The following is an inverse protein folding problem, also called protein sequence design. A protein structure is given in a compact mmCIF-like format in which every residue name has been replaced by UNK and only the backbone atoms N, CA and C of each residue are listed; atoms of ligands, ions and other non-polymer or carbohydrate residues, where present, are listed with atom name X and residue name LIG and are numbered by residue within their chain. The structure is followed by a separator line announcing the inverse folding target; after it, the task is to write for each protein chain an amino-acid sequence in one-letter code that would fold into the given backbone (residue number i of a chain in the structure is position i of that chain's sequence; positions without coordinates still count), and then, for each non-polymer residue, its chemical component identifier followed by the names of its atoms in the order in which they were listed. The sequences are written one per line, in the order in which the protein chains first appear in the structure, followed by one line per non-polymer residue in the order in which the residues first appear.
data_IF_493779958086
#
_entry.id   IF_493779958086
#
_cell.length_a   1.000
_cell.length_b   1.000
_cell.length_c   1.000
_cell.angle_alpha   90.00
_cell.angle_beta   90.00
_cell.angle_gamma   90.00
#
_symmetry.space_group_name_H-M   'P 1'
#
loop_
_entity.id
_entity.type
_entity.pdbx_description
1 polymer ?
#
# COMPACT_ATOMS: atom_id res chain seq x y z
N UNK A 1 10.62 18.87 11.21
CA UNK A 1 9.56 17.57 10.91
C UNK A 1 10.02 16.29 11.34
N UNK A 2 9.42 15.73 12.31
CA UNK A 2 9.24 14.63 12.85
C UNK A 2 8.79 13.71 12.08
N UNK A 3 9.40 12.33 11.68
CA UNK A 3 8.29 11.16 10.19
C UNK A 3 7.72 11.02 11.73
N UNK A 4 6.32 10.07 11.75
CA UNK A 4 5.68 9.27 12.17
C UNK A 4 6.01 8.31 13.46
N UNK A 5 5.68 8.53 14.50
CA UNK A 5 5.31 7.92 15.76
C UNK A 5 6.21 6.66 15.88
N UNK A 6 7.10 6.82 16.71
CA UNK A 6 8.22 5.49 17.02
C UNK A 6 7.37 4.40 18.73
N UNK A 7 6.40 4.79 18.39
CA UNK A 7 5.66 4.06 19.40
C UNK A 7 4.36 2.79 18.57
N UNK A 8 4.25 2.81 17.55
CA UNK A 8 3.68 2.37 16.71
C UNK A 8 4.08 0.81 16.57
N UNK A 9 3.74 0.24 17.35
CA UNK A 9 4.37 -1.75 16.80
C UNK A 9 3.50 -2.49 15.91
N UNK A 10 2.62 -2.06 16.10
CA UNK A 10 1.66 -2.61 14.74
C UNK A 10 1.01 -1.60 13.80
N UNK A 11 -0.05 -1.56 12.45
CA UNK A 11 -0.11 -0.31 11.74
C UNK A 11 -0.21 -0.69 10.51
N UNK A 12 -1.61 -0.85 9.67
CA UNK A 12 -2.06 -0.61 8.48
C UNK A 12 -2.98 0.48 8.06
N UNK A 13 -2.86 -0.17 6.88
CA UNK A 13 -3.30 1.40 5.90
C UNK A 13 -3.80 0.56 4.65
N UNK A 14 -4.98 1.09 4.33
CA UNK A 14 -5.68 0.34 3.11
C UNK A 14 -5.92 1.20 1.76
N UNK A 15 -5.29 1.21 0.87
CA UNK A 15 -5.60 2.23 -0.33
C UNK A 15 -4.95 3.76 0.01
N UNK A 16 -4.13 4.15 0.99
CA UNK A 16 -3.37 5.41 1.05
C UNK A 16 -2.52 5.85 -0.21
N UNK A 17 -3.32 6.88 -0.55
CA UNK A 17 -2.96 7.81 -1.93
C UNK A 17 -1.56 8.13 -1.94
N UNK A 18 -1.09 8.19 -2.84
CA UNK A 18 0.24 8.47 -3.16
C UNK A 18 0.59 9.20 -4.39
N UNK A 19 1.53 9.95 -4.68
CA UNK A 19 1.87 11.08 -5.50
C UNK A 19 1.63 10.10 -7.23
N UNK A 20 1.08 10.55 -8.73
CA UNK A 20 1.54 9.65 -9.38
C UNK A 20 0.08 8.98 -9.70
N UNK A 21 -0.75 8.87 -8.72
CA UNK A 21 -2.19 7.96 -8.75
C UNK A 21 -1.78 6.60 -8.69
N UNK A 22 -1.45 6.63 -7.55
CA UNK A 22 -0.59 5.18 -6.82
C UNK A 22 -1.79 4.80 -5.72
N UNK A 23 -2.41 4.16 -5.12
CA UNK A 23 -2.78 3.42 -4.21
C UNK A 23 -2.08 2.71 -3.89
N UNK A 24 -1.80 2.73 -2.37
CA UNK A 24 -0.99 1.57 -1.56
C UNK A 24 -1.76 1.10 -0.49
N UNK A 25 -1.36 -0.19 -0.43
CA UNK A 25 -1.66 -0.95 1.24
C UNK A 25 -0.68 -1.97 1.30
N UNK A 26 -0.60 -1.70 3.09
CA UNK A 26 0.42 -2.10 3.60
C UNK A 26 0.47 -2.40 4.94
N UNK A 27 0.96 -3.12 5.43
CA UNK A 27 0.89 -3.92 7.14
C UNK A 27 2.38 -3.27 7.65
N UNK A 28 2.42 -2.96 8.41
CA UNK A 28 3.43 -3.13 9.46
C UNK A 28 3.02 -3.63 11.03
N UNK A 29 3.73 -4.84 10.94
CA UNK A 29 4.28 -5.84 12.18
C UNK A 29 5.03 -5.92 12.92
N UNK A 30 5.44 -5.44 14.55
CA UNK A 30 6.86 -5.46 15.10
C UNK A 30 7.51 -5.03 14.37
N UNK A 31 7.02 -3.32 13.94
CA UNK A 31 7.85 -2.76 13.19
C UNK A 31 8.46 -3.35 11.84
N UNK A 32 8.13 -4.05 11.38
CA UNK A 32 8.39 -4.34 9.83
C UNK A 32 7.50 -4.70 9.21
N UNK A 33 7.34 -4.25 7.97
CA UNK A 33 6.98 -3.88 6.61
C UNK A 33 6.72 -5.78 6.25
N UNK A 34 5.23 -6.12 6.11
CA UNK A 34 5.04 -7.28 5.66
C UNK A 34 4.91 -7.49 4.41
N UNK A 35 4.61 -6.30 3.85
CA UNK A 35 4.13 -6.43 2.56
C UNK A 35 3.62 -5.09 1.74
N UNK A 36 3.72 -4.62 0.56
CA UNK A 36 3.67 -3.33 0.25
C UNK A 36 2.67 -3.94 -0.93
N UNK A 37 0.82 -3.21 -1.17
CA UNK A 37 0.42 -3.77 -2.87
C UNK A 37 0.17 -2.02 -3.28
N UNK A 38 0.10 -2.48 -4.62
CA UNK A 38 0.53 -0.56 -5.35
C UNK A 38 -0.70 -1.15 -6.42
N UNK A 39 -2.09 -0.27 -6.04
CA UNK A 39 -2.34 -0.27 -7.16
C UNK A 39 -2.40 0.94 -7.99
N UNK A 40 -2.17 0.99 -9.25
CA UNK A 40 -2.14 1.95 -10.74
C UNK A 40 -3.21 2.46 -11.17
N UNK A 41 -3.94 3.63 -10.71
CA UNK A 41 -5.36 4.50 -11.70
C UNK A 41 -4.64 4.90 -12.84
N UNK A 42 -3.66 5.60 -12.85
CA UNK A 42 -3.44 5.80 -14.22
C UNK A 42 -1.79 5.20 -15.42
N UNK A 43 -1.44 4.03 -14.41
CA UNK A 43 -0.62 3.97 -14.92
C UNK A 43 1.04 4.27 -14.74
N UNK A 44 2.08 4.09 -15.61
CA UNK A 44 3.20 4.82 -15.50
C UNK A 44 4.23 4.21 -14.95
N UNK A 45 5.20 4.98 -14.47
CA UNK A 45 6.37 4.16 -14.17
C UNK A 45 6.56 4.68 -12.20
N UNK A 46 6.30 3.39 -11.33
CA UNK A 46 6.06 3.43 -9.84
C UNK A 46 7.60 3.32 -9.32
N UNK A 47 8.06 3.97 -8.21
CA UNK A 47 9.05 4.41 -7.48
C UNK A 47 8.81 4.27 -6.26
N UNK A 48 9.49 2.94 -5.96
CA UNK A 48 8.97 2.50 -4.23
C UNK A 48 10.22 2.64 -3.45
N UNK A 49 10.69 3.29 -2.02
CA UNK A 49 11.43 2.94 -1.53
C UNK A 49 11.51 1.89 -0.44
N UNK A 50 12.50 0.63 -0.58
CA UNK A 50 12.53 -0.34 -0.71
C UNK A 50 12.76 -0.85 1.20
N UNK A 51 11.61 -1.25 1.33
CA UNK A 51 11.83 -1.44 3.41
C UNK A 51 12.23 -2.80 2.97
N UNK A 52 12.71 -3.90 2.64
CA UNK A 52 13.02 -5.10 2.60
C UNK A 52 14.60 -5.33 1.82
N UNK A 53 15.62 -4.34 2.35
CA UNK A 53 16.76 -4.42 1.66
C UNK A 53 18.27 -5.83 2.28
N UNK A 54 17.30 -6.37 3.43
CA UNK A 54 18.22 -7.35 3.79
C UNK A 54 17.80 -8.96 2.71
N UNK A 55 16.70 -8.87 2.34
CA UNK A 55 15.83 -9.98 1.84
C UNK A 55 16.02 -10.40 0.70
N UNK A 56 16.62 -9.18 -0.18
CA UNK A 56 15.67 -8.93 -1.38
C UNK A 56 14.15 -9.04 -1.63
N UNK A 57 13.32 -8.53 -2.80
CA UNK A 57 11.85 -7.82 -3.07
C UNK A 57 11.43 -8.57 -4.24
N UNK A 58 10.51 -9.45 -4.08
CA UNK A 58 9.94 -9.89 -5.04
C UNK A 58 8.53 -9.05 -5.56
N UNK A 59 9.24 -8.82 -6.65
CA UNK A 59 7.72 -7.97 -6.88
C UNK A 59 6.85 -9.04 -7.93
N UNK A 60 5.49 -9.34 -7.58
CA UNK A 60 4.58 -10.12 -8.60
C UNK A 60 3.65 -8.74 -8.91
N UNK A 61 3.31 -9.22 -10.43
CA UNK A 61 2.28 -8.80 -11.31
C UNK A 61 1.00 -9.41 -10.72
N UNK A 62 0.27 -9.34 -9.72
CA UNK A 62 -1.37 -9.49 -9.61
C UNK A 62 -2.42 -9.90 -11.21
N UNK A 63 -2.07 -9.34 -12.01
CA UNK A 63 -2.88 -9.48 -13.33
C UNK A 63 -2.50 -10.62 -14.21
N UNK A 64 -0.83 -10.47 -14.29
CA UNK A 64 0.20 -11.59 -15.37
C UNK A 64 0.43 -13.04 -14.33
N UNK A 65 0.84 -12.73 -13.30
CA UNK A 65 1.05 -13.65 -12.27
C UNK A 65 2.89 -13.57 -12.44
N UNK A 66 3.32 -12.74 -12.85
CA UNK A 66 5.09 -12.28 -13.01
C UNK A 66 5.21 -11.99 -11.75
N UNK A 67 6.15 -12.95 -11.30
CA UNK A 67 7.41 -13.06 -10.29
C UNK A 67 9.14 -12.45 -10.70
N UNK A 68 9.18 -10.84 -10.37
CA UNK A 68 10.83 -10.17 -10.90
C UNK A 68 11.01 -10.29 -9.36
N UNK A 69 12.32 -10.25 -9.31
CA UNK A 69 13.01 -10.53 -8.08
C UNK A 69 14.23 -9.12 -8.41
N UNK A 70 14.28 -8.32 -7.40
CA UNK A 70 14.93 -6.93 -7.58
C UNK A 70 15.32 -6.90 -6.00
N UNK A 71 16.67 -6.07 -5.78
CA UNK A 71 17.64 -5.52 -4.81
C UNK A 71 18.32 -4.46 -5.38
N UNK A 72 18.20 -3.52 -3.79
CA UNK A 72 18.57 -2.05 -4.42
C UNK A 72 17.48 -1.20 -3.30
N UNK A 73 17.48 -0.06 -2.81
CA UNK A 73 17.52 1.27 -2.20
C UNK A 73 16.10 1.71 -2.59
N UNK A 74 16.08 1.75 -4.19
CA UNK A 74 14.61 2.28 -4.62
C UNK A 74 14.44 1.15 -5.28
N UNK A 75 13.35 0.89 -5.91
CA UNK A 75 12.54 -0.41 -6.71
C UNK A 75 11.95 0.72 -7.80
N UNK A 76 12.37 0.66 -9.18
CA UNK A 76 11.14 1.09 -10.63
C UNK A 76 10.91 -0.03 -11.08
N UNK A 77 9.90 0.10 -11.86
CA UNK A 77 9.25 -0.67 -12.52
C UNK A 77 8.03 -0.12 -13.44
N UNK A 78 7.71 -0.31 -14.82
CA UNK A 78 6.67 -0.17 -14.92
C UNK A 78 5.42 -0.67 -14.96
N UNK A 79 4.08 0.43 -14.87
CA UNK A 79 3.15 -0.26 -14.27
C UNK A 79 1.66 0.10 -15.43
N UNK A 80 0.96 -0.86 -15.61
CA UNK A 80 -0.71 -0.22 -16.18
C UNK A 80 -1.77 0.44 -15.66
N UNK A 81 -2.41 0.88 -16.61
CA UNK A 81 -3.71 1.72 -15.83
C UNK A 81 -4.34 0.74 -15.17
N UNK A 82 -5.17 0.52 -14.19
CA UNK A 82 -5.87 -0.46 -12.77
C UNK A 82 -4.84 -1.45 -12.30
N UNK A 83 -3.70 -1.91 -13.20
CA UNK A 83 -2.66 -2.86 -12.80
C UNK A 83 -2.37 -2.96 -10.65
N UNK A 84 -2.32 -4.15 -10.95
CA UNK A 84 -2.22 -3.75 -9.32
C UNK A 84 -1.01 -4.88 -9.06
N UNK A 85 0.17 -4.41 -8.01
CA UNK A 85 1.33 -5.09 -8.04
C UNK A 85 1.59 -5.22 -6.19
N UNK A 86 2.14 -6.32 -6.01
CA UNK A 86 2.76 -7.24 -4.49
C UNK A 86 3.72 -6.99 -4.71
N UNK A 87 4.56 -6.31 -3.72
CA UNK A 87 6.18 -6.26 -3.14
C UNK A 87 5.94 -7.02 -1.62
N UNK A 88 6.83 -8.33 -1.72
CA UNK A 88 7.00 -8.90 -0.45
C UNK A 88 8.49 -8.82 -0.53
N UNK A 89 9.28 -9.06 1.24
CA UNK A 89 10.65 -9.86 1.11
C UNK A 89 10.55 -11.18 0.62
N UNK A 90 11.99 -11.49 -0.07
CA UNK A 90 11.74 -12.95 -0.59
C UNK A 90 11.55 -13.98 0.19
N UNK A 91 11.98 -13.74 1.37
CA UNK A 91 12.21 -14.71 2.68
C UNK A 91 10.54 -15.42 3.01
N UNK A 92 9.54 -14.57 2.37
CA UNK A 92 8.44 -14.38 3.19
C UNK A 92 7.56 -14.98 2.11
N UNK A 93 6.31 -16.05 2.69
CA UNK A 93 4.92 -16.39 1.39
C UNK A 93 4.13 -15.79 1.44
N UNK A 94 2.92 -15.81 0.92
CA UNK A 94 2.01 -15.15 0.90
C UNK A 94 1.10 -15.89 2.25
N UNK A 95 0.90 -17.10 2.40
CA UNK A 95 -0.19 -17.12 3.29
C UNK A 95 0.79 -17.02 4.69
N UNK A 96 1.66 -16.21 4.70
CA UNK A 96 2.66 -15.45 6.32
C UNK A 96 2.38 -14.15 5.95
N UNK A 97 1.54 -13.62 5.17
CA UNK A 97 1.71 -12.13 4.73
C UNK A 97 0.09 -12.34 5.01
N UNK A 98 -0.84 -11.73 5.80
CA UNK A 98 -1.95 -11.26 5.94
C UNK A 98 -2.29 -10.11 5.43
N UNK A 99 -2.71 -9.95 4.22
CA UNK A 99 -3.48 -9.42 3.20
C UNK A 99 -4.56 -8.63 3.70
N UNK A 100 -5.13 -9.17 4.41
CA UNK A 100 -6.44 -8.74 5.16
C UNK A 100 -6.18 -7.29 5.63
N UNK A 101 -7.34 -6.73 5.83
CA UNK A 101 -7.55 -5.69 6.40
C UNK A 101 -9.17 -5.46 7.16
N UNK A 102 -9.31 -5.02 8.21
CA UNK A 102 -10.40 -4.89 8.83
C UNK A 102 -11.17 -3.64 7.70
N UNK A 103 -12.41 -3.56 7.14
CA UNK A 103 -13.34 -2.64 6.66
C UNK A 103 -13.79 -1.82 8.33
N UNK A 104 -13.96 -0.79 8.23
CA UNK A 104 -14.46 -0.22 9.09
C UNK A 104 -15.83 0.24 8.72
N UNK A 105 -17.07 -0.94 8.82
CA UNK A 105 -18.49 -0.29 8.03
C UNK A 105 -18.77 0.99 8.78
N UNK A 106 -19.03 1.88 8.07
CA UNK A 106 -19.20 3.47 8.94
C UNK A 106 -20.65 3.43 7.82
N UNK A 107 -21.57 4.18 9.21
CA UNK A 107 -22.86 4.54 8.17
C UNK A 107 -23.14 5.84 7.28
N UNK A 108 -23.68 6.09 6.39
CA UNK A 108 -23.77 7.20 5.72
C UNK A 108 -23.60 9.18 6.54
N UNK A 109 -24.18 8.87 7.61
CA UNK A 109 -23.92 10.20 8.23
C UNK A 109 -22.45 10.00 9.35
N UNK A 110 -21.68 9.36 9.25
CA UNK A 110 -20.22 8.69 9.66
C UNK A 110 -19.40 9.27 9.23
N UNK A 111 -19.72 9.58 7.74
CA UNK A 111 -18.94 9.64 6.64
C UNK A 111 -18.07 10.75 6.36
N UNK A 112 -18.72 12.12 7.24
CA UNK A 112 -18.78 13.00 7.01
C UNK A 112 -18.66 13.94 8.27
N UNK A 113 -17.71 14.30 9.07
CA UNK A 113 -17.27 14.78 10.60
C UNK A 113 -17.28 16.29 10.25
N UNK A 114 -16.65 17.07 8.64
CA UNK A 114 -17.08 18.30 8.53
C UNK A 114 -17.95 18.50 6.93
N UNK A 115 -18.32 17.73 6.74
CA UNK A 115 -19.48 17.70 5.48
C UNK A 115 -20.57 18.64 6.18
N UNK A 116 -21.02 19.80 4.87
CA UNK A 116 -22.43 19.87 5.46
C UNK A 116 -23.32 19.06 5.47
N UNK A 117 -23.72 18.98 6.13
CA UNK A 117 -24.83 18.19 7.10
C UNK A 117 -26.62 18.20 6.61
N UNK A 118 -26.35 19.79 6.40
CA UNK A 118 -27.81 20.02 5.63
C UNK A 118 -27.47 21.16 4.98
N UNK A 119 -27.46 21.14 3.59
CA UNK A 119 -27.99 21.93 1.82
C UNK A 119 -28.93 23.59 3.14
N UNK A 120 -28.19 24.43 3.34
CA UNK A 120 -28.64 25.67 3.56
C UNK A 120 -29.64 26.17 2.80
N UNK A 121 -31.32 25.98 2.75
CA UNK A 121 -32.49 26.87 2.19
C UNK A 121 -31.88 28.01 2.42
N UNK A 122 -31.74 28.61 1.14
CA UNK A 122 -32.19 30.31 0.85
C UNK A 122 -33.34 30.83 0.44
#
# INVERSE_FOLDING_TARGET
MKPVLQFWKDAYFHRLRAEGAFLVTSKLKNRRVGFILVESEAGGRCRVRNPFIENGVSLIDLETGEETVSKGRTLEFPTRKEGRYLLKPRSKTLAEIDLSYTEFSRAPSERNWFGVKKIPRF
#
